data_IF_699632535506
#
_entry.id   IF_699632535506
#
_cell.length_a   1.000
_cell.length_b   1.000
_cell.length_c   1.000
_cell.angle_alpha   90.00
_cell.angle_beta   90.00
_cell.angle_gamma   90.00
#
_symmetry.space_group_name_H-M   'P 1'
#
loop_
_entity.id
_entity.type
_entity.pdbx_description
1 polymer ?
#
# COMPACT_ATOMS: atom_id res chain seq x y z
N UNK A 1 6.45 -4.64 35.63
CA UNK A 1 6.12 -5.56 34.76
C UNK A 1 6.15 -5.29 34.03
N UNK A 2 6.46 -5.80 32.54
CA UNK A 2 6.75 -5.53 30.96
C UNK A 2 5.43 -5.24 30.32
N UNK A 3 5.34 -4.33 29.49
CA UNK A 3 3.78 -3.85 29.12
C UNK A 3 2.97 -5.52 28.13
N UNK A 4 2.00 -5.55 28.70
CA UNK A 4 1.36 -6.53 27.65
C UNK A 4 1.09 -5.70 26.58
N UNK A 5 2.04 -6.36 25.20
CA UNK A 5 1.30 -5.76 23.83
C UNK A 5 0.70 -6.54 23.28
N UNK A 6 0.69 -8.16 23.52
CA UNK A 6 -0.08 -9.23 22.63
C UNK A 6 -1.02 -9.59 23.34
N UNK A 7 -2.44 -8.88 22.73
CA UNK A 7 -3.93 -9.80 23.67
C UNK A 7 -4.44 -11.03 22.43
N UNK A 8 -4.78 -12.53 23.07
CA UNK A 8 -5.60 -13.35 22.59
C UNK A 8 -6.55 -13.16 22.87
N UNK A 9 -7.87 -13.07 22.13
CA UNK A 9 -9.24 -13.22 22.11
C UNK A 9 -9.89 -14.35 21.09
N UNK A 10 -10.20 -14.92 22.03
CA UNK A 10 -11.66 -15.94 21.70
C UNK A 10 -12.89 -15.63 21.10
N UNK A 11 -12.84 -15.61 19.41
CA UNK A 11 -14.15 -15.60 19.11
C UNK A 11 -15.24 -16.37 18.84
N UNK A 12 -16.32 -16.10 18.74
CA UNK A 12 -17.19 -17.61 17.97
C UNK A 12 -16.48 -18.15 16.46
N UNK A 13 -15.99 -16.96 15.81
CA UNK A 13 -15.64 -17.82 14.39
C UNK A 13 -14.24 -18.16 14.66
N UNK A 14 -13.43 -17.84 15.69
CA UNK A 14 -11.46 -17.83 15.88
C UNK A 14 -10.83 -17.20 16.81
N UNK A 15 -10.03 -17.42 16.92
CA UNK A 15 -8.71 -17.36 17.76
C UNK A 15 -7.98 -15.75 17.05
N UNK A 16 -8.28 -14.45 17.71
CA UNK A 16 -7.40 -13.17 17.27
C UNK A 16 -6.43 -12.64 17.98
N UNK A 17 -5.51 -12.62 16.94
CA UNK A 17 -4.50 -12.08 18.10
C UNK A 17 -4.43 -10.28 18.05
N UNK A 18 -4.14 -9.21 18.75
CA UNK A 18 -4.12 -8.35 18.88
C UNK A 18 -2.87 -7.18 19.69
N UNK A 19 -1.98 -7.12 18.72
CA UNK A 19 -0.73 -6.51 19.09
C UNK A 19 -1.42 -5.09 19.64
N UNK A 20 -1.36 -4.46 20.41
CA UNK A 20 -1.57 -3.01 20.90
C UNK A 20 -0.99 -2.95 22.77
N UNK A 21 -0.76 -1.95 23.21
CA UNK A 21 -0.35 -1.61 24.45
C UNK A 21 -2.39 -1.66 25.19
N UNK A 22 -1.67 -2.35 26.55
CA UNK A 22 -3.11 -2.05 27.52
C UNK A 22 -3.95 -1.07 27.28
N UNK A 23 -3.95 0.32 27.03
CA UNK A 23 -4.59 1.04 27.01
C UNK A 23 -4.81 1.11 25.81
N UNK A 24 -4.26 1.22 24.63
CA UNK A 24 -4.56 0.82 23.19
C UNK A 24 -6.00 -0.07 23.17
N UNK A 25 -5.78 -1.26 23.37
CA UNK A 25 -6.47 -2.77 23.50
C UNK A 25 -8.19 -2.14 24.39
N UNK A 26 -7.74 -1.35 25.66
CA UNK A 26 -8.99 -1.03 26.00
C UNK A 26 -9.97 0.17 25.58
N UNK A 27 -9.29 0.43 24.67
CA UNK A 27 -10.43 1.60 23.75
C UNK A 27 -10.76 1.03 22.65
N UNK A 28 -10.40 -0.19 22.42
CA UNK A 28 -10.84 -0.92 20.96
C UNK A 28 -12.55 -0.73 20.42
N UNK A 29 -13.25 -0.34 19.44
CA UNK A 29 -14.79 -0.44 19.54
C UNK A 29 -14.90 -2.01 19.24
N UNK A 30 -16.42 -2.33 20.04
CA UNK A 30 -17.38 -3.65 19.74
C UNK A 30 -16.98 -3.89 18.12
N UNK A 31 -16.97 -2.92 16.85
CA UNK A 31 -17.08 -3.08 15.92
C UNK A 31 -16.04 -4.09 15.05
N UNK A 32 -14.85 -2.98 15.61
CA UNK A 32 -13.30 -4.29 15.59
C UNK A 32 -13.26 -5.55 15.86
N UNK A 33 -14.13 -6.06 16.87
CA UNK A 33 -14.29 -7.38 17.42
C UNK A 33 -15.81 -8.23 16.32
N UNK A 34 -16.30 -7.50 16.40
CA UNK A 34 -17.44 -8.04 15.69
C UNK A 34 -16.83 -7.89 14.16
N UNK A 35 -15.89 -7.24 12.74
CA UNK A 35 -15.21 -7.50 11.97
C UNK A 35 -14.53 -8.58 12.40
N UNK A 36 -13.19 -8.91 13.08
CA UNK A 36 -12.68 -10.39 13.22
C UNK A 36 -13.55 -11.13 13.38
N UNK A 37 -14.70 -11.27 13.85
CA UNK A 37 -15.47 -12.67 14.03
C UNK A 37 -16.22 -13.08 12.86
N UNK A 38 -16.54 -11.56 11.96
CA UNK A 38 -17.18 -12.45 10.57
C UNK A 38 -15.59 -12.48 9.78
N UNK A 39 -14.25 -12.15 10.01
CA UNK A 39 -13.81 -12.45 8.76
C UNK A 39 -12.89 -14.22 9.21
N UNK A 40 -13.10 -13.97 10.69
CA UNK A 40 -12.04 -15.64 11.09
C UNK A 40 -13.16 -16.77 10.42
N UNK A 41 -14.57 -16.31 10.12
CA UNK A 41 -15.98 -17.69 9.60
C UNK A 41 -15.00 -18.00 8.02
N UNK A 42 -14.04 -17.16 7.31
CA UNK A 42 -13.95 -17.68 5.97
C UNK A 42 -12.84 -18.63 6.53
N UNK A 43 -13.29 -20.00 5.62
CA UNK A 43 -13.05 -21.35 5.51
C UNK A 43 -11.62 -21.22 5.78
N UNK A 44 -10.73 -22.23 6.84
CA UNK A 44 -9.34 -23.02 6.48
C UNK A 44 -8.46 -21.53 6.57
N UNK A 45 -9.10 -20.15 7.39
CA UNK A 45 -8.34 -19.23 8.04
C UNK A 45 -6.61 -19.79 8.65
N UNK A 46 -5.82 -20.10 9.03
CA UNK A 46 -4.92 -20.28 9.98
C UNK A 46 -4.31 -19.20 10.71
N UNK A 47 -4.42 -17.70 10.80
CA UNK A 47 -4.18 -17.01 11.84
C UNK A 47 -4.13 -15.94 11.01
N UNK A 48 -5.24 -15.39 12.17
CA UNK A 48 -5.73 -13.68 12.00
C UNK A 48 -5.15 -12.49 13.28
N UNK A 49 -4.68 -11.30 12.62
CA UNK A 49 -4.17 -10.80 13.82
C UNK A 49 -4.74 -9.08 13.48
N UNK A 50 -4.72 -8.39 14.48
CA UNK A 50 -4.93 -6.89 14.42
C UNK A 50 -3.80 -6.28 14.65
N UNK A 51 -2.92 -5.27 14.09
CA UNK A 51 -1.79 -4.27 14.19
C UNK A 51 -2.63 -3.26 15.32
N UNK A 52 -1.42 -2.65 16.13
CA UNK A 52 -1.77 -1.24 16.74
C UNK A 52 -2.54 -0.75 16.67
N UNK A 53 -2.67 -0.26 15.15
CA UNK A 53 -3.36 0.99 14.45
C UNK A 53 -4.44 0.56 13.95
N UNK A 54 -5.01 -0.52 14.48
CA UNK A 54 -6.28 -1.46 13.95
C UNK A 54 -7.48 -0.49 13.65
N UNK A 55 -8.60 -0.34 12.94
CA UNK A 55 -9.96 0.25 12.97
C UNK A 55 -10.78 -0.18 12.01
N UNK A 56 -12.22 0.28 11.87
CA UNK A 56 -13.37 0.10 11.12
C UNK A 56 -12.79 0.22 9.92
N UNK A 57 -12.77 -0.74 9.18
CA UNK A 57 -12.70 -0.44 7.31
C UNK A 57 -14.02 -1.17 6.62
N UNK A 58 -14.09 -1.46 5.79
CA UNK A 58 -15.45 -1.79 4.85
C UNK A 58 -14.74 -3.06 4.54
N UNK A 59 -15.85 -4.58 4.95
CA UNK A 59 -15.95 -5.56 5.14
C UNK A 59 -14.13 -6.12 6.02
N UNK A 60 -13.51 -5.57 6.21
CA UNK A 60 -12.26 -5.90 7.00
C UNK A 60 -11.79 -5.22 7.97
N UNK A 61 -11.22 -4.78 9.06
CA UNK A 61 -10.45 -3.51 9.93
C UNK A 61 -9.48 -3.43 8.80
N UNK A 62 -8.75 -1.96 8.85
CA UNK A 62 -7.55 -1.85 8.51
C UNK A 62 -6.60 -2.20 9.46
N UNK A 63 -5.18 -2.60 9.16
CA UNK A 63 -4.33 -3.19 10.04
C UNK A 63 -4.80 -4.81 10.38
N UNK A 64 -5.04 -5.52 9.33
CA UNK A 64 -5.67 -7.13 9.17
C UNK A 64 -4.15 -7.63 8.58
N UNK A 65 -3.66 -8.60 9.53
CA UNK A 65 -3.13 -9.46 8.74
C UNK A 65 -3.85 -11.08 8.91
N UNK A 66 -4.20 -12.20 7.57
CA UNK A 66 -4.95 -13.04 7.75
C UNK A 66 -4.57 -13.80 7.11
N UNK A 67 -3.99 -15.17 7.51
CA UNK A 67 -3.13 -16.13 6.90
C UNK A 67 -3.94 -17.60 6.12
N UNK A 68 -3.57 -18.11 4.81
CA UNK A 68 -4.47 -19.67 4.69
C UNK A 68 -3.12 -20.05 3.96
N UNK A 69 -3.39 -21.20 4.21
CA UNK A 69 -2.32 -22.53 3.32
C UNK A 69 -2.74 -22.27 1.95
N UNK A 70 -1.82 -22.01 0.62
CA UNK A 70 -1.96 -21.70 -0.48
C UNK A 70 -2.84 -22.90 -1.36
N UNK A 71 -3.12 -24.31 -0.40
CA UNK A 71 -3.55 -25.37 -1.72
C UNK A 71 -4.99 -25.30 -1.29
N UNK A 72 -5.49 -24.57 -0.28
CA UNK A 72 -7.40 -24.30 -0.05
C UNK A 72 -7.48 -23.44 0.71
N UNK A 73 -6.95 -22.27 0.47
CA UNK A 73 -6.57 -21.10 1.26
C UNK A 73 -8.00 -20.00 0.06
N UNK A 74 -8.39 -19.05 0.79
CA UNK A 74 -9.15 -17.79 -0.13
C UNK A 74 -8.43 -16.67 0.23
N UNK A 75 -9.03 -16.22 -1.13
CA UNK A 75 -8.30 -14.80 -1.40
C UNK A 75 -9.63 -13.61 -0.88
N UNK A 76 -9.93 -13.07 -0.03
CA UNK A 76 -10.93 -11.92 -0.12
C UNK A 76 -10.22 -10.07 -0.47
N UNK A 77 -11.07 -9.85 -1.48
CA UNK A 77 -10.67 -8.75 -1.84
C UNK A 77 -10.54 -7.80 -0.41
N UNK A 78 -11.83 -7.57 0.20
CA UNK A 78 -11.96 -7.06 1.03
C UNK A 78 -10.80 -6.59 2.01
N UNK A 79 -10.03 -7.92 2.41
CA UNK A 79 -8.73 -7.87 3.57
C UNK A 79 -7.30 -7.45 2.65
N UNK A 80 -7.35 -7.40 1.33
CA UNK A 80 -6.18 -6.61 0.82
C UNK A 80 -7.06 -5.53 0.48
N UNK A 81 -7.81 -4.98 0.49
CA UNK A 81 -8.11 -3.30 0.27
C UNK A 81 -8.48 -3.29 -0.93
N UNK A 82 -9.41 -1.65 -1.39
CA UNK A 82 -9.74 -1.34 -2.47
C UNK A 82 -8.36 -0.35 -3.40
N UNK A 83 -7.57 0.29 -2.34
CA UNK A 83 -6.60 0.90 -3.24
C UNK A 83 -5.17 -0.46 -3.05
N UNK A 84 -5.54 -1.04 -3.68
CA UNK A 84 -4.18 -2.21 -4.01
C UNK A 84 -2.93 -1.87 -4.43
N UNK A 85 -2.00 -2.00 -3.96
CA UNK A 85 -0.23 -1.65 -3.60
C UNK A 85 -0.41 0.02 -3.06
N UNK A 86 -1.53 0.26 -2.67
CA UNK A 86 -1.35 1.58 -1.65
C UNK A 86 -0.17 1.46 -0.68
N UNK A 87 1.06 2.33 -0.38
CA UNK A 87 2.26 1.85 0.15
C UNK A 87 2.70 3.46 0.06
N UNK A 88 4.49 3.02 0.56
CA UNK A 88 5.21 4.44 1.08
C UNK A 88 6.49 3.84 0.20
N UNK A 89 7.14 5.01 -0.41
CA UNK A 89 8.87 5.21 -1.34
C UNK A 89 9.46 6.15 -0.13
N UNK A 90 10.59 5.77 0.14
CA UNK A 90 11.46 7.29 0.81
C UNK A 90 12.72 6.91 -0.19
N UNK A 91 12.91 8.73 -0.23
CA UNK A 91 13.93 8.58 -1.09
C UNK A 91 14.99 9.21 0.28
N UNK A 92 16.26 8.68 0.40
CA UNK A 92 17.35 9.15 0.83
C UNK A 92 18.20 10.37 0.33
N UNK A 93 18.76 11.29 0.83
CA UNK A 93 19.49 12.38 0.16
C UNK A 93 20.76 12.87 1.24
N UNK A 94 21.30 13.18 0.69
CA UNK A 94 22.85 13.72 1.47
C UNK A 94 22.44 15.19 2.29
N UNK A 95 21.29 15.86 2.01
CA UNK A 95 20.57 16.85 3.00
C UNK A 95 20.83 16.35 4.27
N UNK A 96 20.85 17.47 5.50
CA UNK A 96 20.81 17.51 6.79
C UNK A 96 19.40 18.15 7.23
N UNK A 97 19.43 17.95 8.08
CA UNK A 97 18.23 18.90 8.58
C UNK A 97 18.82 20.73 8.70
N UNK A 98 20.22 20.93 8.83
CA UNK A 98 20.50 22.10 9.18
C UNK A 98 20.29 22.80 7.64
N UNK A 99 20.41 22.04 6.44
CA UNK A 99 20.78 22.77 5.20
C UNK A 99 19.11 22.69 5.06
N UNK A 100 18.14 22.85 5.85
CA UNK A 100 16.68 23.22 5.18
C UNK A 100 16.19 24.02 6.40
N UNK A 101 17.07 24.27 7.07
CA UNK A 101 16.22 25.59 8.01
C UNK A 101 16.07 26.84 7.77
N UNK A 102 16.16 27.32 6.38
CA UNK A 102 15.30 28.38 5.66
C UNK A 102 13.79 28.09 4.98
N UNK A 103 13.04 28.80 5.92
CA UNK A 103 11.89 28.96 5.59
C UNK A 103 11.73 29.26 3.95
N UNK A 104 12.40 30.13 3.42
CA UNK A 104 12.09 30.08 2.13
C UNK A 104 12.52 29.37 1.34
N UNK A 105 13.55 28.51 1.79
CA UNK A 105 14.09 27.17 1.00
C UNK A 105 13.08 26.19 0.45
N UNK A 106 12.53 25.87 2.36
CA UNK A 106 11.61 24.77 2.10
C UNK A 106 9.75 25.10 1.82
N UNK A 107 9.85 26.29 1.62
CA UNK A 107 8.72 26.79 0.48
C UNK A 107 9.02 26.34 -1.22
N UNK A 108 10.41 26.64 -1.27
CA UNK A 108 10.93 26.56 -2.97
C UNK A 108 10.69 25.33 -3.32
N UNK A 109 11.41 24.45 -2.52
CA UNK A 109 11.47 23.12 -2.40
C UNK A 109 9.89 22.33 -2.57
N UNK A 110 8.58 22.41 -1.67
CA UNK A 110 7.30 22.08 -1.35
C UNK A 110 6.64 22.80 -3.01
N UNK A 111 6.58 23.81 -3.72
CA UNK A 111 6.44 23.88 -4.82
C UNK A 111 7.07 23.66 -5.50
N UNK A 112 8.59 23.66 -5.87
CA UNK A 112 8.82 22.21 -7.02
C UNK A 112 8.18 21.05 -7.08
N UNK A 113 8.11 20.52 -5.55
CA UNK A 113 7.83 19.20 -5.61
C UNK A 113 6.10 18.96 -5.81
N UNK A 114 5.09 20.15 -5.82
CA UNK A 114 3.68 20.32 -5.96
C UNK A 114 3.53 20.34 -7.76
N UNK A 115 4.53 21.09 -8.24
CA UNK A 115 4.92 21.12 -10.04
C UNK A 115 5.07 19.73 -10.67
N UNK A 116 5.60 19.00 -9.74
CA UNK A 116 6.19 17.74 -10.64
C UNK A 116 5.48 16.65 -9.94
N UNK A 117 4.75 16.89 -8.93
CA UNK A 117 3.10 15.86 -8.19
C UNK A 117 1.94 16.25 -8.34
N UNK A 118 1.30 16.25 -9.50
CA UNK A 118 -0.06 16.80 -8.72
C UNK A 118 -0.89 16.08 -7.13
N UNK A 119 -1.50 16.50 -6.44
CA UNK A 119 -1.96 16.18 -5.78
C UNK A 119 -3.55 16.34 -5.34
N UNK A 120 -4.50 16.77 -6.36
CA UNK A 120 -5.83 16.89 -6.29
C UNK A 120 -6.63 15.52 -6.91
N UNK A 121 -7.25 15.83 -6.16
CA UNK A 121 -8.66 14.18 -6.42
C UNK A 121 -9.10 14.65 -8.23
N UNK A 122 -8.64 13.93 -8.80
CA UNK A 122 -9.14 13.46 -10.48
C UNK A 122 -8.30 14.46 -11.42
N UNK A 123 -7.52 15.30 -11.12
CA UNK A 123 -6.61 15.75 -11.87
C UNK A 123 -5.51 14.24 -12.56
N UNK A 124 -5.46 15.19 -13.79
CA UNK A 124 -4.45 14.14 -15.30
C UNK A 124 -3.44 14.38 -14.94
N UNK A 125 -2.47 13.31 -14.92
CA UNK A 125 -1.11 12.91 -15.22
C UNK A 125 -0.93 13.99 -16.17
N UNK A 126 0.39 14.81 -15.70
CA UNK A 126 1.39 15.47 -16.61
C UNK A 126 2.28 14.08 -17.46
N UNK A 127 1.97 13.06 -17.03
CA UNK A 127 3.45 12.02 -17.76
C UNK A 127 2.96 10.93 -19.07
N UNK A 128 2.26 12.13 -20.30
CA UNK A 128 1.36 11.48 -21.26
C UNK A 128 2.03 9.89 -21.89
N UNK A 129 3.87 10.48 -21.83
CA UNK A 129 4.44 9.29 -22.35
C UNK A 129 4.67 7.75 -21.26
N UNK A 130 4.04 7.97 -20.35
CA UNK A 130 4.08 6.78 -19.83
C UNK A 130 3.11 5.89 -20.03
N UNK A 131 3.32 5.01 -20.52
CA UNK A 131 2.58 3.66 -21.11
C UNK A 131 1.51 2.53 -19.97
N UNK A 132 0.21 3.04 -19.59
CA UNK A 132 -0.04 2.22 -17.81
C UNK A 132 -0.33 0.62 -18.41
N UNK A 133 0.07 0.50 -19.91
CA UNK A 133 0.04 -1.13 -20.18
C UNK A 133 1.69 -1.88 -19.71
N UNK A 134 2.01 -0.91 -20.23
CA UNK A 134 3.83 -1.49 -19.79
C UNK A 134 4.19 -1.56 -18.50
N UNK A 135 2.98 -0.70 -17.49
CA UNK A 135 3.62 -0.38 -16.17
C UNK A 135 2.46 -1.21 -15.32
N UNK A 136 1.62 -1.97 -15.99
CA UNK A 136 1.10 -3.16 -15.28
C UNK A 136 1.24 -4.41 -15.22
N UNK A 137 1.97 -4.64 -16.79
CA UNK A 137 2.58 -5.63 -17.30
C UNK A 137 4.05 -5.81 -16.66
N UNK A 138 5.15 -4.97 -16.92
CA UNK A 138 6.40 -5.26 -16.31
C UNK A 138 6.67 -4.39 -15.07
N UNK A 139 5.60 -3.53 -14.38
CA UNK A 139 6.14 -2.97 -12.91
C UNK A 139 6.69 -1.72 -13.35
N UNK A 140 8.06 -1.45 -12.61
CA UNK A 140 8.85 -0.63 -12.51
C UNK A 140 9.76 -0.83 -14.02
N UNK A 141 10.16 -1.62 -14.69
CA UNK A 141 10.25 -2.15 -15.70
C UNK A 141 9.69 -1.33 -16.93
N UNK A 142 8.69 -1.14 -16.84
CA UNK A 142 7.85 -0.60 -18.00
C UNK A 142 7.76 1.18 -18.13
N UNK A 143 8.69 1.38 -16.89
CA UNK A 143 9.04 2.91 -17.18
C UNK A 143 9.77 3.52 -18.23
N UNK A 144 9.39 4.61 -18.89
CA UNK A 144 10.61 5.52 -19.85
C UNK A 144 11.85 5.29 -18.33
N UNK A 145 12.88 4.86 -19.82
CA UNK A 145 14.25 5.13 -18.86
C UNK A 145 14.96 6.71 -17.95
N UNK A 146 13.83 7.58 -18.71
CA UNK A 146 14.19 9.29 -18.12
C UNK A 146 13.59 9.21 -16.66
N UNK A 147 12.75 8.31 -16.56
CA UNK A 147 12.24 8.23 -15.27
C UNK A 147 13.28 6.92 -14.37
N UNK A 148 13.64 6.75 -14.28
CA UNK A 148 14.43 5.06 -13.96
C UNK A 148 15.66 6.41 -13.33
N UNK A 149 15.81 6.78 -11.87
CA UNK A 149 16.86 7.92 -11.98
C UNK A 149 18.19 7.02 -11.21
N UNK A 150 18.64 6.10 -12.21
CA UNK A 150 20.11 5.61 -12.20
C UNK A 150 20.94 6.00 -13.14
N UNK A 151 20.97 7.43 -13.67
CA UNK A 151 21.93 7.76 -14.73
C UNK A 151 23.06 7.59 -14.19
N UNK A 152 23.25 7.49 -12.77
CA UNK A 152 24.53 7.77 -12.24
C UNK A 152 25.60 6.32 -11.86
N UNK A 153 24.97 4.96 -11.28
CA UNK A 153 25.50 4.27 -11.10
C UNK A 153 25.28 2.89 -12.15
N UNK A 154 26.09 2.63 -13.04
CA UNK A 154 25.35 1.93 -13.96
C UNK A 154 25.79 0.34 -14.05
N UNK A 155 25.87 -0.29 -12.51
CA UNK A 155 25.82 -1.79 -12.37
C UNK A 155 24.81 -2.23 -11.57
N UNK A 156 23.95 -1.14 -11.02
CA UNK A 156 22.83 -1.34 -10.14
C UNK A 156 21.85 -0.68 -9.95
N UNK A 157 20.44 -0.85 -10.57
CA UNK A 157 20.06 -0.17 -10.79
C UNK A 157 18.73 0.07 -8.93
N UNK A 158 19.59 0.74 -8.90
CA UNK A 158 18.73 1.10 -7.00
C UNK A 158 17.18 1.66 -7.09
N UNK A 159 16.46 1.98 -7.89
CA UNK A 159 15.43 2.44 -8.06
C UNK A 159 14.13 1.07 -8.50
N UNK A 160 14.98 0.28 -9.19
CA UNK A 160 14.52 -1.52 -9.74
C UNK A 160 14.58 -2.50 -8.36
N UNK A 161 15.75 -2.14 -7.65
CA UNK A 161 16.46 -3.22 -6.22
C UNK A 161 16.00 -2.88 -5.22
N UNK A 162 15.71 -1.51 -4.66
CA UNK A 162 15.36 -0.98 -3.56
C UNK A 162 13.59 -1.32 -2.85
N UNK A 163 13.21 -1.73 -3.35
CA UNK A 163 11.33 -1.75 -3.79
C UNK A 163 11.13 -2.98 -3.64
N UNK A 164 9.99 -3.43 -2.57
CA UNK A 164 9.67 -5.04 -2.20
C UNK A 164 9.50 -5.83 -3.14
N UNK A 165 8.70 -4.82 -4.40
CA UNK A 165 8.22 -5.80 -5.46
C UNK A 165 8.28 -5.42 -6.65
N UNK A 166 9.80 -5.38 -7.72
CA UNK A 166 9.53 -4.40 -9.27
C UNK A 166 8.58 -4.72 -10.04
N UNK A 167 8.18 -5.79 -10.47
CA UNK A 167 7.43 -6.43 -10.94
C UNK A 167 7.02 -7.53 -10.26
N UNK A 168 5.84 -7.40 -11.03
CA UNK A 168 4.26 -8.88 -10.10
C UNK A 168 4.30 -10.00 -11.37
N UNK A 169 4.55 -11.22 -10.63
CA UNK A 169 4.52 -12.31 -11.64
C UNK A 169 2.66 -12.45 -12.11
N UNK A 170 1.74 -12.80 -12.83
CA UNK A 170 0.74 -13.02 -12.92
C UNK A 170 0.55 -13.47 -14.63
N UNK A 171 -0.51 -14.06 -15.00
CA UNK A 171 -0.93 -14.18 -16.06
C UNK A 171 -1.46 -13.04 -17.31
N UNK A 172 -1.09 -12.88 -18.21
CA UNK A 172 -1.27 -11.01 -18.47
C UNK A 172 -2.81 -11.33 -19.56
N UNK A 173 -2.95 -12.56 -19.64
CA UNK A 173 -4.68 -12.96 -20.23
C UNK A 173 -5.45 -12.36 -19.23
N UNK A 174 -5.18 -12.31 -18.32
CA UNK A 174 -6.40 -11.89 -17.11
C UNK A 174 -6.54 -10.02 -17.26
N UNK A 175 -6.08 -9.37 -17.84
CA UNK A 175 -5.83 -7.89 -18.30
C UNK A 175 -6.69 -7.65 -19.44
N UNK A 176 -7.35 -8.72 -20.23
CA UNK A 176 -8.38 -8.65 -21.56
C UNK A 176 -9.56 -8.62 -20.46
N UNK A 177 -9.78 -9.20 -19.07
CA UNK A 177 -10.99 -8.90 -18.24
C UNK A 177 -11.46 -7.65 -17.63
N UNK A 178 -10.26 -6.93 -18.02
CA UNK A 178 -10.28 -5.68 -17.15
C UNK A 178 -11.37 -5.10 -17.69
N UNK A 179 -12.37 -4.61 -17.49
CA UNK A 179 -13.10 -3.08 -17.89
C UNK A 179 -12.30 -1.88 -18.70
N UNK A 180 -13.08 -1.68 -19.82
CA UNK A 180 -12.43 -0.42 -20.40
C UNK A 180 -12.77 0.83 -19.16
N UNK A 181 -13.78 0.61 -18.24
CA UNK A 181 -13.49 2.08 -17.45
C UNK A 181 -12.25 2.21 -16.27
N UNK A 182 -12.13 0.72 -15.95
CA UNK A 182 -10.68 0.79 -15.40
C UNK A 182 -9.12 0.88 -16.30
N UNK A 183 -9.42 0.76 -17.22
CA UNK A 183 -8.30 1.34 -18.16
C UNK A 183 -8.44 2.94 -18.16
N UNK A 184 -9.76 3.24 -18.13
CA UNK A 184 -9.55 4.72 -18.61
C UNK A 184 -9.38 5.83 -17.42
N UNK A 185 -10.12 5.14 -15.92
CA UNK A 185 -9.73 5.77 -14.92
C UNK A 185 -8.28 5.74 -14.80
N UNK A 186 -7.27 4.54 -14.97
CA UNK A 186 -6.01 4.38 -14.44
C UNK A 186 -5.28 5.12 -15.39
N UNK A 187 -5.37 5.25 -16.93
CA UNK A 187 -4.65 6.18 -17.73
C UNK A 187 -5.10 7.94 -16.97
N UNK A 188 -5.90 8.17 -16.84
CA UNK A 188 -6.02 9.76 -16.47
C UNK A 188 -5.60 9.83 -14.99
N UNK A 189 -5.05 8.63 -13.95
CA UNK A 189 -4.57 9.12 -12.53
C UNK A 189 -2.63 8.69 -12.38
N UNK A 190 -2.64 8.05 -13.27
CA UNK A 190 -1.18 7.76 -13.81
C UNK A 190 -0.13 9.02 -13.32
N UNK A 191 0.88 8.70 -12.20
CA UNK A 191 1.35 9.95 -11.87
C UNK A 191 1.13 10.85 -11.58
N UNK A 192 -0.01 10.95 -10.12
CA UNK A 192 -0.43 11.47 -9.33
C UNK A 192 -0.63 10.97 -7.99
N UNK A 193 -0.35 12.04 -6.88
CA UNK A 193 -0.32 11.03 -5.36
C UNK A 193 -2.22 10.58 -5.15
N UNK A 194 -3.10 10.70 -6.01
CA UNK A 194 -4.25 10.35 -5.56
C UNK A 194 -5.38 11.56 -4.56
N UNK A 195 -6.31 12.00 -4.28
CA UNK A 195 -7.24 11.90 -3.57
C UNK A 195 -8.61 11.76 -3.42
#
# INVERSE_FOLDING_TARGET
>A
DEPQYKHEVALPGGDLKVYASGQLFATLDYKVMEMANNNLQIPNIEYMSYTPDVHVGVGTCIGTTAVWDAAGGYVSPSIVGSDIGCGMRVHLTNLHKDDLREVKLRRKLVRAIEKYLPMEAQQRGHYSDIRLENVVRKGLHGLPNKYVPDSYTPKKSSALSHVEISKLAFDEEILNELPDMAWHRGHRQLGTLGG
#
